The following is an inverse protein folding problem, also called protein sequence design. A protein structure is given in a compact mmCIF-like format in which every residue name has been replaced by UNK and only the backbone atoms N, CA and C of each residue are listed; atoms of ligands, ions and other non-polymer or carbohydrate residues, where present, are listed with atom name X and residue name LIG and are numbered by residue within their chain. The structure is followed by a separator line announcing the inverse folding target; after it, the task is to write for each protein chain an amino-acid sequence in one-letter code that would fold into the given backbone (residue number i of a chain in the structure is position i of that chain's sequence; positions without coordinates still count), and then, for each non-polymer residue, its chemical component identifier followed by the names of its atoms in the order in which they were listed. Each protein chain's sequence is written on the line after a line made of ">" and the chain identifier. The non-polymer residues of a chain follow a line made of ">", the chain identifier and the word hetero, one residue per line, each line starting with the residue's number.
data_IF_954561728947
#
_entry.id   IF_954561728947
#
_cell.length_a   1.000
_cell.length_b   1.000
_cell.length_c   1.000
_cell.angle_alpha   90.00
_cell.angle_beta   90.00
_cell.angle_gamma   90.00
#
_symmetry.space_group_name_H-M   'P 1'
#
loop_
_entity.id
_entity.type
_entity.pdbx_description
1 polymer ?
#
# COMPACT_ATOMS: atom_id res chain seq x y z
N UNK A 1 9.46 -20.21 24.99
CA UNK A 1 8.89 -20.77 23.70
C UNK A 1 9.20 -19.89 22.75
N UNK A 2 9.95 -20.25 21.60
CA UNK A 2 10.53 -20.06 20.84
C UNK A 2 9.69 -19.98 19.48
N UNK A 3 9.45 -18.29 18.92
CA UNK A 3 8.93 -17.94 17.75
C UNK A 3 9.70 -18.69 16.57
N UNK A 4 8.93 -19.82 15.55
CA UNK A 4 9.56 -19.75 14.50
C UNK A 4 9.68 -19.02 13.83
N UNK A 5 11.08 -18.88 13.00
CA UNK A 5 11.51 -17.43 12.62
C UNK A 5 10.66 -17.70 10.97
N UNK A 6 10.31 -16.98 10.51
CA UNK A 6 9.85 -17.10 8.77
C UNK A 6 10.59 -17.15 8.12
N UNK A 7 11.26 -18.56 7.45
CA UNK A 7 11.70 -18.73 6.38
C UNK A 7 11.43 -18.40 5.33
N UNK A 8 11.78 -17.10 4.97
CA UNK A 8 11.18 -16.00 3.61
C UNK A 8 11.25 -17.51 2.14
N UNK A 9 10.41 -18.28 1.88
CA UNK A 9 11.34 -19.61 1.13
C UNK A 9 11.73 -18.67 -0.25
N UNK A 10 13.20 -19.39 -0.02
CA UNK A 10 13.97 -18.42 -1.09
C UNK A 10 13.21 -18.77 -2.54
N UNK A 11 12.48 -19.48 -2.82
CA UNK A 11 11.83 -19.66 -4.06
C UNK A 11 9.85 -19.82 -3.72
N UNK A 12 9.39 -19.38 -4.74
CA UNK A 12 7.68 -19.56 -4.54
C UNK A 12 7.36 -20.46 -6.13
N UNK A 13 6.37 -21.65 -5.52
CA UNK A 13 6.49 -22.19 -6.32
C UNK A 13 5.06 -21.73 -7.53
N UNK A 14 5.05 -21.56 -8.67
CA UNK A 14 4.13 -20.88 -9.83
C UNK A 14 3.51 -22.09 -10.60
N UNK A 15 2.50 -22.17 -10.40
CA UNK A 15 1.72 -23.34 -11.49
C UNK A 15 1.10 -22.44 -12.36
N UNK A 16 1.21 -23.14 -13.90
CA UNK A 16 0.76 -22.46 -15.10
C UNK A 16 -0.05 -23.20 -15.85
N UNK A 17 -1.05 -22.94 -16.70
CA UNK A 17 -1.89 -23.90 -17.52
C UNK A 17 -1.16 -23.73 -18.89
N UNK A 18 -0.88 -24.33 -19.54
CA UNK A 18 0.07 -24.32 -20.93
C UNK A 18 -0.87 -25.04 -21.54
N UNK A 19 -1.33 -24.41 -22.74
CA UNK A 19 -1.46 -25.53 -24.24
C UNK A 19 -0.30 -26.55 -24.28
N UNK A 20 -0.58 -27.82 -25.22
CA UNK A 20 0.81 -28.56 -25.98
C UNK A 20 1.08 -27.94 -26.46
N UNK A 21 1.03 -27.05 -27.22
CA UNK A 21 2.00 -26.47 -28.45
C UNK A 21 2.90 -25.95 -27.60
N UNK A 22 2.66 -24.99 -26.51
CA UNK A 22 3.67 -23.82 -25.95
C UNK A 22 4.43 -24.90 -24.75
N UNK A 23 4.04 -25.46 -24.61
CA UNK A 23 4.56 -26.36 -23.68
C UNK A 23 5.45 -27.30 -24.20
N UNK A 24 5.49 -28.02 -25.61
CA UNK A 24 6.57 -28.07 -26.46
C UNK A 24 7.36 -27.38 -26.73
N UNK A 25 7.19 -25.69 -27.57
CA UNK A 25 8.25 -25.02 -27.62
C UNK A 25 8.88 -24.68 -26.23
N UNK A 26 8.12 -24.46 -25.41
CA UNK A 26 9.20 -24.31 -23.90
C UNK A 26 10.51 -25.43 -23.52
N UNK A 27 9.72 -26.55 -24.06
CA UNK A 27 10.52 -27.71 -23.68
C UNK A 27 11.93 -27.51 -24.67
N UNK A 28 11.48 -27.66 -26.17
CA UNK A 28 12.50 -27.02 -27.12
C UNK A 28 13.68 -25.97 -26.63
N UNK A 29 12.75 -25.27 -26.74
CA UNK A 29 14.01 -23.87 -26.18
C UNK A 29 14.75 -24.24 -24.58
N UNK A 30 14.28 -25.18 -23.65
CA UNK A 30 15.25 -25.55 -22.49
C UNK A 30 16.22 -26.54 -23.10
N UNK A 31 15.93 -27.34 -24.00
CA UNK A 31 16.93 -28.36 -24.57
C UNK A 31 17.83 -27.49 -25.45
N UNK A 32 17.00 -26.12 -26.41
CA UNK A 32 18.60 -25.60 -27.32
C UNK A 32 18.99 -24.63 -26.32
N UNK A 33 19.26 -24.13 -25.01
CA UNK A 33 19.83 -23.01 -24.25
C UNK A 33 20.76 -24.34 -23.83
N UNK A 34 20.16 -25.35 -23.43
CA UNK A 34 20.92 -26.08 -22.33
C UNK A 34 20.90 -25.69 -20.96
N UNK A 35 19.47 -25.53 -20.71
CA UNK A 35 19.07 -24.67 -19.60
C UNK A 35 17.66 -25.79 -18.97
N UNK A 36 17.32 -25.13 -17.91
CA UNK A 36 15.91 -25.84 -16.75
C UNK A 36 15.10 -25.13 -17.57
N UNK A 37 13.68 -25.90 -17.55
CA UNK A 37 12.12 -24.88 -18.08
C UNK A 37 12.32 -23.48 -17.04
N UNK A 38 12.21 -23.81 -16.34
CA UNK A 38 12.53 -22.38 -15.06
C UNK A 38 13.27 -21.61 -15.23
N UNK A 39 14.95 -21.62 -15.59
CA UNK A 39 15.57 -20.72 -15.35
C UNK A 39 15.54 -19.93 -17.17
N UNK A 40 14.54 -20.82 -18.27
CA UNK A 40 14.43 -20.13 -19.36
C UNK A 40 13.19 -19.56 -19.03
N UNK A 41 12.05 -19.68 -17.77
CA UNK A 41 10.90 -18.79 -18.05
C UNK A 41 11.46 -17.45 -17.15
N UNK A 42 11.86 -17.71 -15.96
CA UNK A 42 12.32 -16.81 -15.66
C UNK A 42 13.28 -15.64 -16.21
N UNK A 43 14.26 -15.69 -16.79
CA UNK A 43 15.34 -14.97 -18.18
C UNK A 43 13.56 -14.38 -18.90
N UNK A 44 13.02 -15.11 -19.45
CA UNK A 44 12.20 -14.45 -20.36
C UNK A 44 11.20 -13.50 -19.65
N UNK A 45 10.79 -14.10 -18.33
CA UNK A 45 10.39 -12.53 -17.66
C UNK A 45 10.96 -11.27 -16.93
N UNK A 46 12.12 -11.70 -16.91
CA UNK A 46 12.62 -10.67 -16.81
C UNK A 46 12.86 -9.64 -17.57
N UNK A 47 13.33 -10.30 -19.05
CA UNK A 47 13.53 -10.08 -20.09
C UNK A 47 11.70 -8.80 -20.21
N UNK A 48 11.35 -9.74 -20.61
CA UNK A 48 9.61 -8.69 -20.59
C UNK A 48 9.65 -7.21 -19.45
N UNK A 49 9.72 -7.91 -18.31
CA UNK A 49 9.49 -6.73 -17.21
C UNK A 49 10.57 -5.80 -17.23
N UNK A 50 11.98 -5.88 -18.11
CA UNK A 50 13.26 -4.89 -18.39
C UNK A 50 12.64 -4.16 -19.63
N UNK A 51 11.43 -4.32 -20.26
CA UNK A 51 11.21 -3.35 -21.68
C UNK A 51 9.32 -2.89 -21.20
N UNK A 52 9.04 -3.62 -19.95
CA UNK A 52 7.89 -2.98 -19.50
C UNK A 52 8.02 -1.48 -18.27
N UNK A 53 7.55 -0.40 -19.12
CA UNK A 53 8.07 0.69 -18.59
C UNK A 53 6.45 1.96 -18.68
N UNK A 54 6.22 2.02 -17.50
CA UNK A 54 4.99 2.85 -17.06
C UNK A 54 5.28 4.31 -17.80
N UNK A 55 5.32 5.22 -18.37
CA UNK A 55 5.59 6.41 -18.54
C UNK A 55 4.71 7.24 -17.92
N UNK A 56 4.50 8.17 -17.16
CA UNK A 56 3.56 9.40 -17.66
C UNK A 56 4.68 10.87 -17.16
N UNK A 57 3.59 11.59 -18.23
CA UNK A 57 3.75 13.05 -18.26
C UNK A 57 4.13 13.19 -16.49
N UNK A 58 4.99 14.25 -16.18
CA UNK A 58 5.20 15.25 -15.10
C UNK A 58 5.54 16.37 -15.60
N UNK A 59 5.07 17.32 -14.65
CA UNK A 59 5.58 18.96 -15.19
C UNK A 59 7.43 19.39 -15.11
N UNK A 60 7.76 18.49 -14.96
CA UNK A 60 9.71 18.27 -14.49
C UNK A 60 9.95 17.25 -16.00
N UNK A 61 9.22 16.59 -16.72
CA UNK A 61 9.29 15.71 -17.85
C UNK A 61 8.61 14.18 -17.65
N UNK A 62 9.22 13.60 -18.48
CA UNK A 62 8.64 12.55 -18.35
C UNK A 62 9.05 11.52 -17.03
N UNK A 63 7.97 11.06 -16.28
CA UNK A 63 8.77 9.95 -15.11
C UNK A 63 8.63 8.60 -15.88
N UNK A 64 9.53 7.53 -15.00
CA UNK A 64 9.47 5.96 -16.01
C UNK A 64 9.30 5.24 -14.77
N UNK A 65 8.12 4.47 -14.50
CA UNK A 65 8.25 3.52 -13.26
C UNK A 65 8.09 1.95 -14.02
N UNK A 66 9.26 1.33 -13.11
CA UNK A 66 9.43 0.26 -13.70
C UNK A 66 9.26 -0.81 -11.99
N UNK A 67 9.20 -2.31 -12.72
CA UNK A 67 9.00 -3.23 -11.52
C UNK A 67 10.18 -3.02 -10.28
N UNK A 68 11.12 -2.57 -11.11
CA UNK A 68 12.04 -2.04 -9.49
C UNK A 68 11.52 -0.88 -8.93
N UNK A 69 11.14 -0.33 -8.66
CA UNK A 69 10.21 1.03 -8.25
C UNK A 69 10.02 0.68 -7.22
N UNK A 70 9.24 -0.36 -7.47
CA UNK A 70 7.81 -0.89 -6.72
C UNK A 70 8.25 -1.95 -6.02
N UNK A 71 9.19 -2.62 -6.01
CA UNK A 71 9.61 -4.11 -5.21
C UNK A 71 10.50 -3.62 -4.26
N UNK A 72 9.98 -4.36 -3.14
CA UNK A 72 10.51 -3.98 -1.99
C UNK A 72 10.29 -5.77 -1.26
N UNK A 73 11.14 -5.88 -0.48
CA UNK A 73 11.28 -7.53 0.34
C UNK A 73 9.92 -7.38 1.49
N UNK A 74 9.67 -6.15 2.17
CA UNK A 74 8.32 -6.16 2.70
C UNK A 74 7.11 -6.23 1.66
N UNK A 75 6.19 -7.52 1.95
CA UNK A 75 5.44 -7.64 1.03
C UNK A 75 3.96 -6.19 1.23
N UNK A 76 4.10 -5.49 2.66
CA UNK A 76 3.10 -4.39 2.48
C UNK A 76 3.29 -3.12 2.25
N UNK A 77 5.12 -3.09 2.17
CA UNK A 77 5.22 -2.47 1.46
C UNK A 77 4.91 -1.92 0.13
N UNK A 78 5.46 -3.05 -0.32
CA UNK A 78 5.34 -3.29 -1.75
C UNK A 78 3.93 -3.22 -2.65
N UNK A 79 3.01 -3.75 -2.07
CA UNK A 79 1.41 -4.19 -2.23
C UNK A 79 1.68 -2.11 -2.08
N UNK A 80 2.00 -1.80 -1.57
CA UNK A 80 1.33 -0.14 -1.28
C UNK A 80 1.81 0.78 -1.99
N UNK A 81 3.36 0.20 -2.53
CA UNK A 81 3.68 1.05 -3.90
C UNK A 81 2.82 0.68 -5.16
N UNK A 82 2.93 -0.55 -5.01
CA UNK A 82 1.61 -0.89 -6.17
C UNK A 82 0.37 -0.05 -6.14
N UNK A 83 0.23 -0.04 -5.37
CA UNK A 83 -1.13 0.93 -5.22
C UNK A 83 -1.00 2.43 -5.45
N UNK A 84 -0.18 2.74 -5.42
CA UNK A 84 0.23 3.64 -6.26
C UNK A 84 -0.26 4.34 -7.33
N UNK A 85 0.37 3.21 -8.31
CA UNK A 85 0.50 3.30 -9.99
C UNK A 85 -0.60 2.71 -10.36
N UNK A 86 -2.25 3.60 -11.15
CA UNK A 86 -3.05 3.30 -11.45
C UNK A 86 -3.38 2.31 -12.59
N UNK A 87 -2.13 2.47 -13.65
CA UNK A 87 -2.04 1.16 -14.39
C UNK A 87 -2.09 -0.08 -14.19
N UNK A 88 -1.72 -0.04 -12.94
CA UNK A 88 -1.42 -1.57 -12.60
C UNK A 88 -2.80 -1.86 -11.86
N UNK A 89 -3.63 -3.09 -12.41
CA UNK A 89 -5.00 -3.15 -12.13
C UNK A 89 -4.78 -4.34 -10.58
N UNK A 90 -5.20 -3.56 -9.47
CA UNK A 90 -5.71 -4.20 -8.46
C UNK A 90 -6.63 -4.80 -8.57
N UNK A 91 -6.37 -6.55 -7.52
CA UNK A 91 -7.56 -7.16 -7.07
C UNK A 91 -8.55 -6.60 -6.26
N UNK A 92 -9.48 -7.42 -6.05
CA UNK A 92 -10.72 -6.90 -5.08
C UNK A 92 -10.03 -6.65 -3.93
N UNK A 93 -9.09 -7.83 -3.25
CA UNK A 93 -8.43 -8.50 -2.06
C UNK A 93 -7.53 -7.06 -1.67
N UNK A 94 -6.81 -6.58 -2.87
CA UNK A 94 -6.04 -5.53 -2.47
C UNK A 94 -6.61 -4.51 -2.37
N UNK A 95 -7.85 -4.09 -2.95
CA UNK A 95 -8.68 -2.45 -3.13
C UNK A 95 -9.23 -2.86 -1.43
N UNK A 96 -9.51 -3.90 -1.14
CA UNK A 96 -10.32 -4.20 0.07
C UNK A 96 -8.92 -4.26 1.63
N UNK A 97 -7.91 -4.09 1.14
CA UNK A 97 -6.30 -4.23 1.74
C UNK A 97 -6.32 -2.48 2.42
N UNK A 98 -6.25 -1.88 1.09
CA UNK A 98 -6.10 -0.45 0.76
C UNK A 98 -6.99 0.04 1.61
N UNK A 99 -8.46 -0.32 1.78
CA UNK A 99 -9.22 0.71 2.19
C UNK A 99 -9.46 0.67 3.50
N UNK A 100 -8.71 -0.56 4.11
CA UNK A 100 -9.02 -0.90 6.20
C UNK A 100 -7.42 0.27 5.98
N UNK A 101 -6.37 0.02 5.12
CA UNK A 101 -4.92 0.99 5.68
C UNK A 101 -5.22 1.90 5.65
N UNK A 102 -6.06 2.71 4.08
CA UNK A 102 -6.31 4.30 3.96
C UNK A 102 -7.39 4.54 5.33
N UNK A 103 -8.64 3.79 5.90
CA UNK A 103 -9.02 4.34 7.15
C UNK A 103 -8.16 3.99 8.69
N UNK A 104 -7.41 3.63 8.52
CA UNK A 104 -6.28 3.28 9.99
C UNK A 104 -4.57 3.65 9.02
N UNK A 105 -4.83 4.86 9.06
CA UNK A 105 -3.93 5.59 8.46
C UNK A 105 -2.56 6.01 9.37
N UNK A 106 -2.91 6.20 10.37
CA UNK A 106 -1.94 6.51 11.27
C UNK A 106 -1.14 5.25 11.71
N UNK A 107 -1.63 3.91 11.56
CA UNK A 107 -0.94 2.58 11.61
C UNK A 107 0.23 2.46 10.45
N UNK A 108 -0.37 2.91 9.74
CA UNK A 108 0.60 2.93 7.76
C UNK A 108 1.41 4.11 7.35
N UNK A 109 0.83 4.94 7.91
CA UNK A 109 1.47 6.29 7.07
C UNK A 109 1.41 7.53 8.23
N UNK A 110 2.74 8.07 8.22
CA UNK A 110 3.55 9.45 8.79
C UNK A 110 2.17 10.25 8.70
N UNK A 111 1.38 10.52 7.94
CA UNK A 111 0.65 11.71 7.78
C UNK A 111 -0.59 11.08 7.00
N UNK A 112 -1.84 11.92 7.26
CA UNK A 112 -3.22 11.78 6.53
C UNK A 112 -2.82 12.02 5.14
N UNK A 113 -2.29 13.05 4.78
CA UNK A 113 -1.58 12.67 3.90
C UNK A 113 -1.16 11.50 2.84
N UNK A 114 -1.11 10.94 3.33
CA UNK A 114 -0.75 8.82 2.90
C UNK A 114 0.47 8.97 1.95
N UNK A 115 1.92 9.88 2.27
CA UNK A 115 2.84 10.04 1.12
C UNK A 115 3.86 8.96 1.51
N UNK A 116 3.93 8.65 2.70
CA UNK A 116 5.06 8.26 3.33
C UNK A 116 4.76 7.32 4.25
N UNK A 117 5.03 5.89 4.38
CA UNK A 117 4.83 4.86 4.94
C UNK A 117 5.46 4.28 6.26
N UNK A 118 5.19 3.78 7.28
CA UNK A 118 5.66 3.83 8.26
C UNK A 118 6.56 2.14 8.09
N UNK A 119 7.23 2.02 6.95
CA UNK A 119 7.43 0.30 6.98
C UNK A 119 7.84 -0.61 8.13
N UNK A 120 8.55 -0.10 9.67
CA UNK A 120 8.58 -0.81 10.58
C UNK A 120 7.02 -1.27 11.05
N UNK A 121 6.05 -0.50 10.96
CA UNK A 121 4.57 -0.45 11.47
C UNK A 121 4.05 -1.68 10.61
N UNK A 122 4.09 -1.28 9.48
CA UNK A 122 3.50 -2.10 8.09
C UNK A 122 4.50 -3.67 7.96
N UNK A 123 5.38 -3.69 8.27
CA UNK A 123 6.22 -5.21 8.45
C UNK A 123 5.48 -6.03 9.61
N UNK A 124 5.26 -5.01 10.71
CA UNK A 124 4.58 -5.98 12.01
C UNK A 124 3.33 -6.14 11.55
N UNK A 125 2.32 -5.18 11.30
CA UNK A 125 0.65 -5.64 10.92
C UNK A 125 0.40 -6.20 9.78
N UNK A 126 1.09 -5.74 8.60
CA UNK A 126 0.75 -6.32 7.02
C UNK A 126 0.67 -8.04 7.17
N UNK A 127 1.43 -8.94 7.91
CA UNK A 127 1.11 -10.22 8.13
C UNK A 127 -0.28 -10.58 8.45
N UNK A 128 -0.67 -9.66 9.48
CA UNK A 128 -1.96 -10.21 10.36
C UNK A 128 -3.18 -9.06 9.64
N UNK A 129 -2.80 -8.37 8.55
CA UNK A 129 -3.87 -7.27 8.20
C UNK A 129 -5.41 -8.25 7.67
N UNK A 130 -5.37 -8.81 7.65
CA UNK A 130 -6.77 -10.36 7.26
C UNK A 130 -7.42 -10.20 8.84
N UNK A 131 -6.76 -10.65 9.44
CA UNK A 131 -7.31 -10.65 11.26
C UNK A 131 -7.88 -9.06 11.77
N UNK A 132 -7.04 -8.12 11.25
CA UNK A 132 -7.55 -6.97 11.49
C UNK A 132 -8.88 -6.33 10.58
N UNK A 133 -8.57 -6.87 9.39
CA UNK A 133 -9.70 -6.18 8.80
C UNK A 133 -11.64 -7.27 9.13
N UNK A 134 -11.19 -8.00 9.42
CA UNK A 134 -12.55 -9.58 9.56
C UNK A 134 -12.82 -8.32 11.04
N UNK A 135 -11.61 -8.31 12.56
CA UNK A 135 -12.33 -7.68 13.59
C UNK A 135 -13.12 -6.18 12.82
N UNK A 136 -12.49 -5.30 12.56
CA UNK A 136 -12.79 -4.21 11.97
C UNK A 136 -14.24 -4.58 11.27
N UNK A 137 -14.55 -5.15 10.67
CA UNK A 137 -16.10 -5.92 10.10
C UNK A 137 -17.03 -6.34 11.05
N UNK A 138 -16.61 -7.12 11.86
CA UNK A 138 -17.11 -7.69 12.90
C UNK A 138 -17.63 -6.87 13.87
N UNK A 139 -16.59 -5.79 14.52
CA UNK A 139 -17.47 -4.91 15.58
C UNK A 139 -17.54 -3.64 14.88
N UNK A 140 -17.80 -3.46 13.88
CA UNK A 140 -18.04 -1.76 13.50
C UNK A 140 -19.13 -1.21 13.74
N UNK A 141 -20.04 -2.07 14.33
CA UNK A 141 -21.53 -1.65 15.02
C UNK A 141 -21.17 -1.58 16.53
N UNK A 142 -20.24 -1.78 17.34
CA UNK A 142 -20.38 -2.07 18.91
C UNK A 142 -18.84 -1.44 19.01
N UNK A 143 -18.12 -1.65 18.50
CA UNK A 143 -17.05 -0.85 18.80
C UNK A 143 -16.04 -0.41 17.68
N UNK A 144 -16.53 0.42 16.77
CA UNK A 144 -15.41 0.89 15.66
C UNK A 144 -14.19 0.96 15.40
N UNK A 145 -13.82 1.04 16.91
CA UNK A 145 -12.41 1.34 17.06
C UNK A 145 -11.65 0.43 17.36
N UNK A 146 -12.00 -1.18 17.73
CA UNK A 146 -12.19 -2.28 18.06
C UNK A 146 -10.36 -2.86 17.11
N UNK A 147 -10.25 -2.94 15.32
CA UNK A 147 -9.60 -2.97 15.09
C UNK A 147 -8.39 -2.17 15.42
N UNK A 148 -8.10 -1.03 15.57
CA UNK A 148 -7.41 -0.14 15.59
C UNK A 148 -6.28 -0.26 17.40
N UNK A 149 -7.36 -0.24 18.55
CA UNK A 149 -6.86 -1.00 19.51
C UNK A 149 -6.61 -2.39 19.38
N UNK A 150 -6.81 -2.97 18.45
CA UNK A 150 -6.00 -4.37 18.53
C UNK A 150 -4.55 -4.29 17.83
N UNK A 151 -4.42 -3.08 16.62
CA UNK A 151 -3.05 -3.22 15.95
C UNK A 151 -2.55 -2.15 16.76
N UNK A 152 -2.92 -1.36 17.74
CA UNK A 152 -1.99 -0.79 19.16
C UNK A 152 -1.88 -1.86 20.43
N UNK A 153 -1.99 -2.92 20.42
CA UNK A 153 -1.78 -3.76 21.27
C UNK A 153 -0.63 -4.76 20.33
N UNK A 154 -0.90 -4.74 19.43
CA UNK A 154 0.50 -5.37 18.62
C UNK A 154 1.47 -4.89 18.43
N UNK A 155 1.85 -3.36 18.21
CA UNK A 155 2.45 -2.45 18.11
C UNK A 155 3.15 -2.34 20.10
N UNK A 156 2.73 -2.12 20.70
CA UNK A 156 3.29 -2.29 21.90
C UNK A 156 3.58 -3.79 22.47
N UNK A 157 3.12 -4.73 22.38
CA UNK A 157 3.37 -6.34 22.20
C UNK A 157 5.26 -6.05 21.24
N UNK A 158 5.61 -5.87 20.90
CA UNK A 158 6.83 -4.94 19.66
C UNK A 158 7.48 -4.14 20.30
N UNK A 159 7.45 -3.43 21.26
CA UNK A 159 7.78 -2.23 22.30
C UNK A 159 8.32 -1.17 21.06
N UNK A 160 7.22 -1.20 20.15
CA UNK A 160 7.21 0.11 19.25
C UNK A 160 6.60 1.52 19.96
N UNK A 161 6.89 2.46 19.15
CA UNK A 161 5.92 3.77 19.53
C UNK A 161 4.54 3.52 19.34
N UNK A 162 3.75 3.90 19.73
CA UNK A 162 2.11 3.62 18.85
C UNK A 162 1.72 4.57 18.62
N UNK A 163 1.18 4.96 17.58
CA UNK A 163 0.13 6.65 17.23
C UNK A 163 -1.10 6.64 17.89
N UNK A 164 -1.28 8.13 18.54
CA UNK A 164 -2.65 8.42 18.96
C UNK A 164 -3.91 7.70 18.92
N UNK A 165 -4.45 6.77 18.94
CA UNK A 165 -5.89 6.36 18.11
C UNK A 165 -6.85 5.86 19.79
N UNK A 166 -8.49 6.27 19.47
CA UNK A 166 -8.71 6.73 18.03
C UNK A 166 -8.26 8.59 17.99
N UNK A 167 -8.52 8.75 16.98
CA UNK A 167 -8.23 10.50 16.24
C UNK A 167 -9.11 11.06 17.03
N UNK A 168 -8.35 12.54 17.67
CA UNK A 168 -9.42 13.17 18.14
C UNK A 168 -9.94 13.96 17.61
N UNK A 169 -11.50 14.32 17.30
CA UNK A 169 -12.20 15.00 16.32
C UNK A 169 -11.18 16.49 15.96
N UNK A 170 -10.83 17.02 15.06
CA UNK A 170 -10.66 18.14 14.59
C UNK A 170 -11.52 19.20 15.43
N UNK A 171 -10.94 20.16 16.08
CA UNK A 171 -11.73 20.95 16.98
C UNK A 171 -12.13 22.08 15.29
N UNK A 172 -13.87 22.20 15.84
CA UNK A 172 -13.86 23.60 14.44
C UNK A 172 -12.88 24.23 14.75
N UNK A 173 -12.67 25.22 13.81
CA UNK A 173 -11.84 26.39 13.70
C UNK A 173 -12.26 27.64 14.46
N UNK A 174 -11.32 27.66 15.66
CA UNK A 174 -11.99 28.73 16.55
C UNK A 174 -12.13 29.89 15.49
N UNK A 175 -13.37 30.53 15.70
CA UNK A 175 -13.98 31.67 15.38
C UNK A 175 -12.70 32.79 15.75
N UNK A 176 -12.08 33.42 15.19
CA UNK A 176 -11.00 34.18 15.33
C UNK A 176 -12.35 35.49 15.88
N UNK A 177 -12.49 36.03 16.72
CA UNK A 177 -12.94 36.95 17.17
C UNK A 177 -12.72 38.20 16.33
N UNK A 178 -13.52 38.46 15.01
CA UNK A 178 -13.20 39.32 14.21
C UNK A 178 -13.15 40.77 15.30
N UNK A 179 -12.64 41.23 14.18
CA UNK A 179 -12.32 43.09 14.99
C UNK A 179 -12.98 43.50 14.42
N UNK A 180 -13.52 44.62 15.45
CA UNK A 180 -14.27 45.85 14.96
C UNK A 180 -14.39 46.11 13.88
N UNK A 181 -14.87 46.33 12.31
CA UNK A 181 -14.85 46.43 11.30
C UNK A 181 -16.65 47.76 11.33
N UNK A 182 -16.55 48.69 12.05
CA UNK A 182 -17.50 49.87 11.84
C UNK A 182 -17.28 50.09 10.49
N UNK A 183 -18.73 49.98 9.56
CA UNK A 183 -19.50 50.21 9.32
C UNK A 183 -19.55 51.67 8.87
N UNK A 184 -18.62 52.74 8.23
CA UNK A 184 -19.10 53.95 7.80
C UNK A 184 -19.45 53.96 6.05
N UNK A 185 -20.88 53.92 6.34
CA UNK A 185 -21.77 54.24 5.37
C UNK A 185 -22.10 55.91 5.28
N UNK A 186 -21.59 56.57 4.49
CA UNK A 186 -22.25 57.66 3.72
C UNK A 186 -21.55 58.15 2.87
N UNK A 187 -21.87 57.84 1.31
CA UNK A 187 -21.66 58.69 -0.07
C UNK A 187 -22.50 59.24 -0.30
N UNK A 188 -22.14 60.75 0.37
CA UNK A 188 -22.47 62.39 -0.14
C UNK A 188 -21.88 62.40 -1.33
N UNK A 189 -22.49 61.78 -2.06
CA UNK A 189 -22.29 63.14 -4.45
C UNK A 189 -23.15 63.62 -4.26
N UNK A 190 -22.72 65.23 -3.91
CA UNK A 190 -23.91 65.68 -4.65
C UNK A 190 -24.35 66.13 -6.19
N UNK A 191 -25.72 66.47 -6.57
CA UNK A 191 -25.77 66.63 -7.83
C UNK A 191 -25.11 68.07 -9.09
#
# INVERSE_FOLDING_TARGET
>A
MGRPASKNPKSEALTIRLDPKTRFILDYMARFKGQTITTVVERAILAAAANTVITRPDDYGDHHITWQDLWDVSEGVRALEVSKVPELITTFEEERRLAFVRSHWPFFYTDEDKKIYLNHYVDLLWPRIEEFMQLHEDMKHKDYYAAGNAMLEALKNAKLSTPKWPPEPKSPPSKSSGGNFSRDLDDDIPF
#
